data_IF_194671148079
#
_entry.id   IF_194671148079
#
_cell.length_a   1.000
_cell.length_b   1.000
_cell.length_c   1.000
_cell.angle_alpha   90.00
_cell.angle_beta   90.00
_cell.angle_gamma   90.00
#
_symmetry.space_group_name_H-M   'P 1'
#
loop_
_entity.id
_entity.type
_entity.pdbx_description
1 polymer ?
#
# COMPACT_ATOMS: atom_id res chain seq x y z
N UNK A 1 -19.91 3.29 -6.98
CA UNK A 1 -19.67 4.76 -7.23
C UNK A 1 -18.80 5.86 -6.69
N UNK A 2 -17.49 4.90 -6.20
CA UNK A 2 -16.21 5.67 -5.75
C UNK A 2 -15.40 6.02 -7.42
N UNK A 3 -14.63 5.07 -8.20
CA UNK A 3 -13.79 5.61 -9.00
C UNK A 3 -14.18 6.61 -10.27
N UNK A 4 -15.50 6.42 -10.34
CA UNK A 4 -16.12 7.11 -11.46
C UNK A 4 -15.92 8.94 -11.58
N UNK A 5 -16.64 8.82 -10.33
CA UNK A 5 -17.01 9.83 -9.80
C UNK A 5 -16.12 10.64 -8.68
N UNK A 6 -14.93 10.26 -8.53
CA UNK A 6 -13.70 10.73 -7.99
C UNK A 6 -13.24 11.87 -8.98
N UNK A 7 -12.91 12.87 -8.17
CA UNK A 7 -12.32 14.02 -8.52
C UNK A 7 -10.83 14.71 -8.39
N UNK A 8 -10.02 13.18 -7.44
CA UNK A 8 -8.91 13.48 -7.09
C UNK A 8 -7.71 13.09 -8.23
N UNK A 9 -6.16 13.41 -8.05
CA UNK A 9 -5.72 13.43 -8.83
C UNK A 9 -5.23 12.31 -9.31
N UNK A 10 -5.21 11.06 -8.15
CA UNK A 10 -4.79 9.81 -8.18
C UNK A 10 -5.86 9.24 -7.33
N UNK A 11 -6.48 7.94 -8.12
CA UNK A 11 -6.92 6.84 -7.56
C UNK A 11 -6.84 5.55 -7.41
N UNK A 12 -6.20 5.13 -6.28
CA UNK A 12 -5.58 4.54 -5.18
C UNK A 12 -6.83 2.80 -4.84
N UNK A 13 -6.13 1.72 -5.81
CA UNK A 13 -6.97 0.75 -5.85
C UNK A 13 -5.89 -0.18 -4.53
N UNK A 14 -6.14 -0.74 -3.47
CA UNK A 14 -5.51 -1.49 -2.42
C UNK A 14 -5.71 -3.21 -2.98
N UNK A 15 -4.92 -3.57 -2.94
CA UNK A 15 -5.61 -4.82 -3.26
C UNK A 15 -4.23 -6.23 -2.61
N UNK A 16 -4.77 -7.13 -2.08
CA UNK A 16 -4.22 -8.36 -1.79
C UNK A 16 -2.79 -8.46 -2.72
N UNK A 17 -3.56 -8.90 -3.83
CA UNK A 17 -2.84 -9.95 -5.14
C UNK A 17 -2.79 -8.41 -6.41
N UNK A 18 -2.03 -8.81 -7.18
CA UNK A 18 -1.58 -7.88 -8.52
C UNK A 18 -3.18 -8.56 -8.99
N UNK A 19 -2.76 -7.00 -9.82
CA UNK A 19 -3.76 -7.05 -11.44
C UNK A 19 -3.35 -7.28 -12.21
N UNK A 20 -2.08 -7.13 -12.79
CA UNK A 20 -0.98 -7.76 -13.65
C UNK A 20 -1.09 -9.57 -14.07
N UNK A 21 -1.17 -9.57 -15.16
CA UNK A 21 -1.07 -11.03 -15.55
C UNK A 21 0.63 -11.38 -15.49
N UNK A 22 0.83 -12.70 -14.97
CA UNK A 22 1.97 -13.32 -14.15
C UNK A 22 2.32 -14.64 -14.91
N UNK A 23 0.79 -14.74 -15.37
CA UNK A 23 0.60 -16.75 -15.66
C UNK A 23 1.63 -17.47 -14.70
N UNK A 24 1.95 -17.04 -13.56
CA UNK A 24 2.92 -17.73 -12.85
C UNK A 24 1.87 -18.17 -11.63
N UNK A 25 1.21 -19.33 -11.35
CA UNK A 25 0.45 -19.47 -10.34
C UNK A 25 -0.67 -18.51 -10.46
N UNK A 26 -1.13 -18.39 -11.68
CA UNK A 26 -2.64 -17.59 -11.58
C UNK A 26 -3.66 -17.77 -11.57
N UNK A 27 -3.84 -19.10 -10.17
CA UNK A 27 -5.48 -19.20 -9.87
C UNK A 27 -5.56 -18.23 -8.64
N UNK A 28 -4.59 -17.72 -8.20
CA UNK A 28 -4.47 -16.93 -6.79
C UNK A 28 -4.20 -15.60 -6.93
N UNK A 29 -4.21 -15.08 -7.91
CA UNK A 29 -4.80 -13.61 -8.31
C UNK A 29 -5.99 -13.11 -9.17
N UNK A 30 -5.80 -12.12 -9.69
CA UNK A 30 -6.63 -11.60 -10.06
C UNK A 30 -6.81 -12.12 -11.86
N UNK A 31 -5.60 -13.20 -11.95
CA UNK A 31 -5.57 -14.16 -13.46
C UNK A 31 -6.90 -14.85 -13.50
N UNK A 32 -6.81 -15.23 -12.41
CA UNK A 32 -7.68 -16.43 -12.24
C UNK A 32 -9.17 -15.80 -12.04
N UNK A 33 -9.46 -14.80 -11.71
CA UNK A 33 -10.71 -14.08 -11.25
C UNK A 33 -10.30 -13.48 -12.79
N UNK A 34 -10.76 -13.56 -14.02
CA UNK A 34 -10.42 -13.12 -15.61
C UNK A 34 -11.74 -12.25 -15.63
N UNK A 35 -12.81 -12.50 -15.33
CA UNK A 35 -14.19 -12.22 -15.18
C UNK A 35 -14.35 -11.15 -15.12
N UNK A 36 -14.09 -10.97 -13.67
CA UNK A 36 -13.51 -9.78 -12.56
C UNK A 36 -12.75 -8.65 -13.07
N UNK A 37 -11.63 -9.13 -13.47
CA UNK A 37 -10.41 -8.44 -13.86
C UNK A 37 -10.91 -7.50 -15.20
N UNK A 38 -11.35 -8.56 -15.97
CA UNK A 38 -11.75 -7.94 -17.09
C UNK A 38 -13.19 -6.96 -17.15
N UNK A 39 -13.56 -6.79 -16.16
CA UNK A 39 -14.73 -5.97 -15.79
C UNK A 39 -13.74 -4.80 -15.23
N UNK A 40 -13.54 -4.77 -14.30
CA UNK A 40 -13.02 -3.57 -13.38
C UNK A 40 -11.82 -3.03 -14.73
N UNK A 41 -11.32 -3.66 -15.60
CA UNK A 41 -10.25 -2.66 -16.53
C UNK A 41 -11.35 -2.37 -17.67
N UNK A 42 -12.50 -3.21 -18.13
CA UNK A 42 -13.14 -2.66 -19.09
C UNK A 42 -13.65 -1.11 -18.41
N UNK A 43 -14.51 -1.41 -17.41
CA UNK A 43 -14.68 -0.15 -16.61
C UNK A 43 -14.09 1.42 -16.55
N UNK A 44 -12.75 0.89 -16.29
CA UNK A 44 -11.74 1.80 -16.08
C UNK A 44 -11.46 2.66 -17.67
N UNK A 45 -11.24 1.26 -18.85
CA UNK A 45 -11.06 1.66 -20.41
C UNK A 45 -12.45 2.57 -20.65
N UNK A 46 -13.67 2.67 -20.91
CA UNK A 46 -14.71 2.69 -21.14
C UNK A 46 -15.11 4.16 -20.30
N UNK A 47 -15.06 4.27 -19.08
CA UNK A 47 -14.89 5.44 -18.35
C UNK A 47 -14.17 6.42 -18.33
N UNK A 48 -13.02 6.00 -19.08
CA UNK A 48 -11.62 6.84 -19.23
C UNK A 48 -11.49 7.31 -17.75
N UNK A 49 -11.20 6.64 -16.90
CA UNK A 49 -10.79 7.07 -15.91
C UNK A 49 -9.31 6.67 -15.61
N UNK A 50 -8.65 8.19 -15.37
CA UNK A 50 -7.77 8.50 -15.63
C UNK A 50 -6.67 8.35 -14.01
N UNK A 51 -5.11 8.27 -13.96
CA UNK A 51 -4.44 8.03 -12.83
C UNK A 51 -4.57 6.82 -11.55
N UNK A 52 -5.00 5.62 -12.41
CA UNK A 52 -5.08 4.85 -11.39
C UNK A 52 -3.72 4.34 -11.23
N UNK A 53 -4.34 3.88 -9.80
CA UNK A 53 -2.87 3.27 -9.15
C UNK A 53 -3.28 1.65 -8.22
N UNK A 54 -2.73 0.58 -8.84
CA UNK A 54 -2.63 -0.10 -7.68
C UNK A 54 -1.58 -0.58 -6.91
N UNK A 55 -1.47 -0.93 -5.47
CA UNK A 55 -1.07 -1.19 -4.33
C UNK A 55 -1.02 -2.65 -3.81
N UNK A 56 -0.38 -3.67 -4.30
CA UNK A 56 -0.07 -5.03 -4.23
C UNK A 56 0.96 -5.34 -2.93
N UNK A 57 0.69 -6.64 -2.55
CA UNK A 57 2.10 -7.34 -1.49
C UNK A 57 2.44 -9.01 -1.98
N UNK A 58 1.36 -9.34 -1.83
CA UNK A 58 1.43 -11.49 -1.68
C UNK A 58 2.09 -11.61 -2.13
N UNK A 59 2.58 -11.33 -4.03
CA UNK A 59 3.86 -12.23 -4.49
C UNK A 59 5.46 -12.34 -3.85
N UNK A 60 5.60 -11.98 -2.75
CA UNK A 60 6.65 -11.69 -1.54
C UNK A 60 7.92 -10.87 -2.64
N UNK A 61 7.61 -9.73 -3.66
CA UNK A 61 8.33 -8.99 -4.54
C UNK A 61 8.03 -7.53 -4.91
N UNK A 62 8.75 -7.08 -4.59
CA UNK A 62 8.72 -5.55 -5.12
C UNK A 62 8.87 -5.32 -6.64
N UNK A 63 8.10 -4.94 -7.15
CA UNK A 63 7.28 -4.70 -8.62
C UNK A 63 7.00 -3.60 -9.13
N UNK A 64 7.13 -3.23 -10.09
CA UNK A 64 6.55 -1.76 -10.43
C UNK A 64 5.77 -2.33 -12.04
N UNK A 65 4.60 -2.82 -12.30
CA UNK A 65 4.15 -2.67 -13.93
C UNK A 65 3.44 -1.35 -14.21
N UNK A 66 3.53 -1.43 -15.42
CA UNK A 66 2.64 -1.14 -16.40
C UNK A 66 1.40 -1.57 -17.31
N UNK A 67 0.06 -1.56 -16.85
CA UNK A 67 -0.85 -2.03 -17.44
C UNK A 67 -1.51 -1.11 -18.78
N UNK A 68 -1.69 -1.28 -19.21
CA UNK A 68 -2.36 -0.66 -20.85
C UNK A 68 -3.77 -1.38 -21.13
N UNK A 69 -5.05 -1.11 -20.50
CA UNK A 69 -5.97 -1.42 -21.08
C UNK A 69 -6.52 -1.43 -22.22
N UNK A 70 -6.13 -0.34 -23.53
CA UNK A 70 -6.12 -0.21 -24.43
C UNK A 70 -5.93 1.49 -25.22
N UNK A 71 -7.15 1.97 -25.09
CA UNK A 71 -7.00 3.69 -25.42
C UNK A 71 -6.80 4.35 -23.84
N UNK A 72 -7.11 4.17 -22.72
CA UNK A 72 -7.39 4.97 -21.83
C UNK A 72 -5.96 5.37 -21.36
N UNK A 73 -5.47 6.05 -20.60
CA UNK A 73 -4.02 6.37 -19.84
C UNK A 73 -3.48 5.21 -19.05
N UNK A 74 -2.62 4.71 -19.39
CA UNK A 74 -1.79 3.36 -18.11
C UNK A 74 -1.87 3.44 -17.02
N UNK A 75 -2.76 2.19 -16.07
CA UNK A 75 -3.10 2.27 -15.12
C UNK A 75 -1.37 1.85 -14.37
N UNK A 76 -1.01 2.10 -13.44
CA UNK A 76 0.57 1.58 -12.57
C UNK A 76 -0.33 0.93 -11.85
N UNK A 77 0.97 0.01 -11.17
CA UNK A 77 0.94 -1.32 -10.31
C UNK A 77 2.06 -1.32 -9.43
N UNK A 78 2.06 -1.29 -7.95
CA UNK A 78 3.24 -1.43 -7.32
C UNK A 78 2.94 -2.25 -6.21
N UNK A 79 3.67 -3.47 -6.66
CA UNK A 79 3.62 -4.39 -5.64
C UNK A 79 4.83 -4.73 -4.64
N UNK A 80 4.53 -5.13 -3.27
CA UNK A 80 5.93 -4.73 -2.03
C UNK A 80 6.78 -6.01 -1.93
N UNK A 81 7.52 -6.29 -1.08
CA UNK A 81 8.07 -7.65 -1.20
C UNK A 81 7.38 -8.03 0.50
N UNK A 82 7.69 -9.07 0.91
CA UNK A 82 7.48 -9.53 1.97
C UNK A 82 8.54 -8.84 3.50
N UNK A 83 7.79 -8.66 4.46
CA UNK A 83 8.13 -8.42 5.81
C UNK A 83 8.79 -9.00 6.39
N UNK A 84 7.94 -10.54 6.37
CA UNK A 84 8.38 -11.50 8.10
C UNK A 84 7.98 -12.67 6.98
N UNK A 85 8.26 -12.60 6.09
CA UNK A 85 7.98 -14.40 4.94
C UNK A 85 9.56 -14.26 4.14
N UNK A 86 10.01 -15.19 3.26
CA UNK A 86 10.08 -15.66 2.39
C UNK A 86 10.19 -14.97 0.74
N UNK A 87 11.63 -14.46 0.58
CA UNK A 87 11.23 -13.89 -0.58
C UNK A 87 11.03 -14.71 -1.66
N UNK A 88 10.10 -13.78 -2.84
CA UNK A 88 9.88 -14.92 -4.39
C UNK A 88 11.13 -15.44 -4.79
N UNK A 89 12.12 -14.49 -4.57
CA UNK A 89 13.35 -15.17 -4.79
C UNK A 89 13.83 -16.36 -4.48
N UNK A 90 13.86 -16.55 -2.72
CA UNK A 90 14.08 -17.71 -1.86
C UNK A 90 13.39 -18.93 -2.29
N UNK A 91 11.73 -18.21 -2.60
CA UNK A 91 10.96 -19.62 -3.63
C UNK A 91 11.58 -20.37 -4.31
N UNK A 92 12.01 -19.00 -5.73
CA UNK A 92 12.59 -19.83 -6.90
C UNK A 92 14.03 -20.25 -6.28
N UNK A 93 14.44 -19.74 -5.81
CA UNK A 93 15.71 -20.66 -5.52
C UNK A 93 15.76 -22.09 -4.96
N UNK A 94 14.50 -22.54 -4.89
CA UNK A 94 14.09 -23.72 -4.39
C UNK A 94 13.60 -25.01 -5.48
N UNK A 95 12.55 -24.27 -6.87
CA UNK A 95 12.54 -24.72 -7.71
C UNK A 95 13.41 -24.91 -8.62
N UNK A 96 14.66 -24.67 -8.44
CA UNK A 96 15.96 -24.82 -9.23
C UNK A 96 14.75 -25.10 -10.98
N UNK A 97 15.97 -24.00 -11.65
CA UNK A 97 16.07 -23.54 -13.05
C UNK A 97 14.69 -23.42 -14.21
N UNK A 98 13.62 -23.86 -13.54
CA UNK A 98 12.39 -23.63 -14.46
C UNK A 98 11.53 -22.29 -14.53
N UNK A 99 11.43 -21.84 -13.53
CA UNK A 99 10.80 -20.71 -12.63
C UNK A 99 11.58 -19.36 -12.97
N UNK A 100 12.81 -19.46 -13.02
CA UNK A 100 14.10 -18.33 -13.52
C UNK A 100 13.89 -18.43 -15.03
N UNK A 101 13.47 -19.59 -15.74
CA UNK A 101 13.75 -19.67 -17.28
C UNK A 101 12.40 -18.76 -17.80
N UNK A 102 11.15 -19.24 -17.04
CA UNK A 102 9.98 -18.39 -17.12
C UNK A 102 10.04 -16.96 -16.85
N UNK A 103 10.40 -16.34 -16.02
CA UNK A 103 10.53 -15.00 -15.69
C UNK A 103 11.85 -14.55 -16.92
N UNK A 104 13.10 -15.00 -16.88
CA UNK A 104 13.39 -14.63 -18.33
C UNK A 104 12.93 -14.30 -19.82
N UNK A 105 12.02 -15.68 -20.17
CA UNK A 105 11.19 -15.64 -21.19
C UNK A 105 10.19 -14.60 -20.72
N UNK A 106 9.80 -14.00 -19.52
CA UNK A 106 8.76 -12.81 -19.14
C UNK A 106 9.22 -11.50 -19.84
N UNK A 107 10.86 -11.01 -19.34
CA UNK A 107 11.54 -9.96 -19.02
C UNK A 107 11.87 -9.40 -21.14
N UNK A 108 12.44 -10.95 -21.73
CA UNK A 108 12.50 -10.93 -23.02
C UNK A 108 11.40 -11.06 -24.07
N UNK A 109 9.86 -11.31 -23.32
CA UNK A 109 9.05 -11.28 -24.45
C UNK A 109 8.15 -10.26 -23.98
N UNK A 110 8.35 -8.73 -23.29
CA UNK A 110 7.59 -8.25 -22.79
C UNK A 110 7.91 -6.90 -24.60
N UNK A 111 8.48 -7.42 -24.95
CA UNK A 111 8.34 -6.70 -26.34
C UNK A 111 7.32 -7.30 -27.18
N UNK A 112 6.94 -8.74 -27.02
CA UNK A 112 5.77 -9.12 -28.15
C UNK A 112 4.26 -9.32 -27.33
N UNK A 113 3.83 -8.70 -26.75
CA UNK A 113 2.43 -8.14 -26.65
C UNK A 113 2.44 -6.71 -26.19
N UNK A 114 1.91 -6.04 -26.90
CA UNK A 114 1.88 -4.33 -27.11
C UNK A 114 1.15 -3.41 -25.88
N UNK A 115 1.10 -4.52 -24.65
CA UNK A 115 0.33 -4.43 -23.16
C UNK A 115 0.98 -4.22 -22.43
N UNK A 116 2.60 -5.10 -22.11
CA UNK A 116 2.96 -5.63 -20.57
C UNK A 116 4.17 -5.15 -20.52
N UNK A 117 4.54 -3.95 -19.77
CA UNK A 117 6.18 -3.79 -18.99
C UNK A 117 5.78 -3.84 -17.53
N UNK A 118 6.67 -4.91 -17.33
CA UNK A 118 7.42 -4.74 -15.50
C UNK A 118 8.27 -4.26 -16.17
N UNK A 119 8.51 -2.86 -15.17
CA UNK A 119 9.17 -1.61 -15.16
C UNK A 119 10.44 -1.84 -14.00
N UNK A 120 10.51 -2.78 -12.88
CA UNK A 120 10.83 -2.84 -12.34
C UNK A 120 10.74 -4.03 -11.52
N UNK A 121 11.81 -5.22 -11.03
CA UNK A 121 11.45 -6.27 -10.17
C UNK A 121 12.28 -6.35 -8.85
N UNK A 122 12.11 -6.00 -7.89
CA UNK A 122 13.28 -6.54 -6.63
C UNK A 122 12.22 -7.90 -6.24
N UNK A 123 12.92 -9.33 -6.07
CA UNK A 123 12.78 -10.45 -5.85
C UNK A 123 13.19 -10.71 -4.10
N UNK A 124 14.57 -10.28 -3.79
CA UNK A 124 15.30 -10.25 -2.94
C UNK A 124 15.38 -10.06 -1.81
N UNK A 125 15.32 -8.68 -1.34
CA UNK A 125 14.97 -8.31 -0.29
C UNK A 125 13.47 -8.36 0.41
N UNK A 126 13.35 -8.40 1.38
CA UNK A 126 12.67 -7.98 2.30
C UNK A 126 11.83 -6.12 2.40
N UNK A 127 10.96 -6.23 2.21
CA UNK A 127 10.82 -4.72 2.43
C UNK A 127 9.33 -4.27 2.82
N UNK A 128 9.19 -3.09 2.92
CA UNK A 128 7.87 -2.22 3.27
C UNK A 128 7.72 -1.15 1.89
N UNK A 129 6.03 -0.60 1.63
CA UNK A 129 6.47 0.66 0.54
C UNK A 129 6.04 1.77 1.41
N UNK A 130 6.14 2.55 1.54
CA UNK A 130 6.07 3.98 1.31
C UNK A 130 5.38 5.12 0.23
N UNK A 131 4.52 5.38 0.41
CA UNK A 131 4.14 6.09 -0.94
C UNK A 131 3.72 7.33 -0.12
N UNK A 132 4.39 8.55 -1.10
CA UNK A 132 4.49 10.12 -0.55
C UNK A 132 3.21 10.39 -2.11
N UNK A 133 3.05 11.56 -1.64
CA UNK A 133 1.85 12.32 -2.70
C UNK A 133 1.92 13.70 -3.02
N UNK A 134 1.26 14.63 -4.11
CA UNK A 134 1.31 15.67 -4.54
C UNK A 134 0.22 15.32 -5.10
N UNK A 135 -0.38 17.12 -5.27
CA UNK A 135 -1.72 17.72 -6.30
C UNK A 135 -0.69 16.95 -7.73
N UNK A 136 0.72 16.68 -8.04
CA UNK A 136 1.10 16.28 -9.24
C UNK A 136 2.26 15.17 -9.09
N UNK A 137 2.09 14.21 -8.16
CA UNK A 137 3.26 13.16 -8.37
C UNK A 137 2.92 12.65 -7.32
N UNK A 138 2.82 10.79 -7.57
CA UNK A 138 3.07 9.79 -6.46
C UNK A 138 3.94 9.25 -6.85
N UNK A 139 4.80 9.08 -5.61
CA UNK A 139 6.10 8.29 -5.20
C UNK A 139 6.13 7.46 -4.24
N UNK A 140 6.74 6.24 -4.66
CA UNK A 140 6.78 4.84 -4.33
C UNK A 140 8.40 4.75 -3.67
N UNK A 141 8.57 4.24 -2.57
CA UNK A 141 9.75 3.64 -1.88
C UNK A 141 9.43 2.53 -1.59
N UNK A 142 10.40 1.63 -1.64
CA UNK A 142 10.70 0.52 -1.20
C UNK A 142 11.94 0.73 -0.47
N UNK A 143 11.51 0.51 1.09
CA UNK A 143 12.42 -0.41 2.26
C UNK A 143 12.73 -0.82 2.97
N UNK A 144 13.64 -1.27 3.00
CA UNK A 144 14.41 -2.63 3.65
C UNK A 144 14.21 -2.50 4.90
N UNK A 145 14.44 -3.72 5.15
CA UNK A 145 14.75 -4.14 6.38
C UNK A 145 15.60 -3.40 7.79
N UNK A 146 16.68 -2.46 7.44
CA UNK A 146 17.82 -1.72 7.62
C UNK A 146 17.94 -0.43 7.41
N UNK A 147 16.50 -0.23 6.32
CA UNK A 147 15.75 1.20 6.73
C UNK A 147 16.65 2.10 5.15
N UNK A 148 17.23 1.02 4.14
CA UNK A 148 17.82 1.28 2.74
C UNK A 148 17.26 1.07 2.11
N UNK A 149 17.04 2.35 1.19
CA UNK A 149 16.61 2.14 -0.27
C UNK A 149 16.34 0.66 -1.06
N UNK A 150 15.62 -0.18 -0.94
CA UNK A 150 15.37 -1.37 -2.13
C UNK A 150 16.30 -0.86 -3.35
N UNK A 151 17.28 -1.20 -3.99
CA UNK A 151 17.51 -1.00 -5.23
C UNK A 151 17.03 -2.43 -6.28
N UNK A 152 16.89 -2.46 -7.73
CA UNK A 152 17.61 -3.91 -8.29
C UNK A 152 18.71 -4.23 -8.18
N UNK A 153 18.80 -5.90 -8.71
CA UNK A 153 20.18 -6.94 -8.70
C UNK A 153 21.05 -5.35 -8.85
N UNK A 154 20.77 -4.57 -10.04
CA UNK A 154 22.08 -4.10 -10.60
C UNK A 154 22.37 -2.70 -10.32
N UNK A 155 21.70 -2.39 -8.87
CA UNK A 155 21.96 -1.54 -7.93
C UNK A 155 21.55 0.20 -8.59
N UNK A 156 20.42 0.02 -9.44
CA UNK A 156 19.81 1.20 -10.72
C UNK A 156 18.90 2.12 -9.95
N UNK A 157 18.78 1.82 -9.05
CA UNK A 157 17.30 2.61 -8.25
C UNK A 157 16.63 2.61 -6.68
N UNK A 158 16.37 3.88 -7.08
CA UNK A 158 15.94 4.87 -5.60
C UNK A 158 14.23 4.75 -5.52
N UNK A 159 13.56 5.80 -5.21
CA UNK A 159 12.27 6.24 -5.19
C UNK A 159 11.81 6.38 -7.01
N UNK A 160 10.53 5.02 -7.04
CA UNK A 160 9.65 5.05 -7.83
C UNK A 160 8.79 6.30 -8.04
N UNK A 161 8.83 7.24 -9.37
CA UNK A 161 8.06 8.64 -8.72
C UNK A 161 6.70 8.08 -10.54
N UNK A 162 5.77 8.53 -10.19
CA UNK A 162 4.78 9.08 -10.99
C UNK A 162 4.29 10.67 -11.02
N UNK A 163 4.70 11.25 -12.19
CA UNK A 163 4.47 12.86 -12.35
C UNK A 163 3.71 12.73 -13.16
N UNK A 164 2.41 13.38 -13.26
CA UNK A 164 1.44 14.03 -13.89
C UNK A 164 1.42 15.57 -14.28
N UNK A 165 1.64 15.66 -15.40
CA UNK A 165 1.35 16.88 -16.50
C UNK A 165 0.10 17.33 -16.79
N UNK A 166 -0.63 18.39 -16.76
CA UNK A 166 -2.08 18.35 -17.21
C UNK A 166 -2.27 18.61 -18.89
N UNK A 167 -1.01 18.63 -19.47
CA UNK A 167 -0.68 18.90 -21.19
C UNK A 167 -0.49 17.49 -21.93
N UNK A 168 0.40 16.55 -21.14
CA UNK A 168 0.49 15.04 -21.76
C UNK A 168 0.64 14.36 -20.10
N UNK A 169 0.45 13.26 -20.21
CA UNK A 169 0.93 12.08 -19.08
C UNK A 169 2.41 11.77 -19.36
N UNK A 170 2.99 12.85 -19.46
CA UNK A 170 5.10 12.35 -19.66
C UNK A 170 5.10 11.91 -18.64
N UNK A 171 5.25 10.53 -18.71
CA UNK A 171 5.87 9.22 -17.77
C UNK A 171 6.99 9.86 -17.77
N UNK A 172 8.01 10.72 -16.99
CA UNK A 172 8.92 10.50 -16.29
C UNK A 172 9.48 9.72 -15.24
N UNK A 173 9.59 8.29 -15.49
CA UNK A 173 10.51 7.41 -14.44
C UNK A 173 11.80 7.58 -14.53
N UNK A 174 12.55 7.99 -13.84
CA UNK A 174 13.86 8.00 -13.64
C UNK A 174 14.43 6.29 -13.61
N UNK A 175 14.57 5.95 -15.00
CA UNK A 175 14.75 4.63 -14.98
C UNK A 175 16.45 4.35 -15.76
N UNK A 176 17.07 4.42 -14.84
CA UNK A 176 18.23 3.90 -15.57
C UNK A 176 18.56 2.65 -16.30
N UNK A 177 17.40 2.23 -16.99
CA UNK A 177 17.38 1.23 -17.70
C UNK A 177 18.51 0.10 -18.29
N UNK A 178 18.81 -0.96 -17.95
CA UNK A 178 19.50 -1.93 -18.59
C UNK A 178 18.92 -3.34 -17.75
N UNK A 179 18.60 -4.29 -18.91
CA UNK A 179 17.84 -5.83 -19.40
C UNK A 179 17.94 -6.07 -18.19
N UNK A 180 16.35 -7.34 -17.80
CA UNK A 180 16.23 -8.11 -17.00
C UNK A 180 17.46 -9.19 -17.45
N UNK A 181 18.26 -9.63 -18.00
CA UNK A 181 18.62 -10.42 -18.17
C UNK A 181 20.13 -10.24 -17.36
N UNK A 182 20.25 -9.52 -16.67
CA UNK A 182 21.61 -9.43 -15.71
C UNK A 182 20.92 -9.62 -14.28
N UNK A 183 19.85 -9.75 -13.58
CA UNK A 183 19.05 -10.49 -12.57
C UNK A 183 19.55 -11.72 -12.28
N UNK A 184 20.08 -12.51 -13.38
CA UNK A 184 20.20 -14.31 -12.81
C UNK A 184 21.25 -13.81 -12.19
N UNK A 185 22.55 -13.26 -12.70
CA UNK A 185 24.06 -13.33 -11.78
C UNK A 185 23.72 -13.06 -10.48
N UNK A 186 22.77 -11.82 -9.76
CA UNK A 186 22.43 -11.67 -8.43
C UNK A 186 21.56 -12.47 -7.63
N UNK A 187 20.65 -13.38 -8.61
CA UNK A 187 19.94 -14.52 -8.37
C UNK A 187 20.77 -15.62 -7.82
N UNK A 188 22.03 -16.11 -8.67
CA UNK A 188 22.50 -17.36 -8.56
C UNK A 188 23.87 -16.97 -7.02
N UNK A 189 24.22 -15.60 -7.26
CA UNK A 189 25.20 -15.40 -6.59
C UNK A 189 24.55 -14.70 -5.26
N UNK A 190 22.60 -14.30 -4.35
CA UNK A 190 22.16 -14.84 -4.02
C UNK A 190 22.48 -15.78 -2.84
N UNK A 191 22.88 -15.83 -1.63
CA UNK A 191 22.61 -16.43 -0.94
C UNK A 191 21.27 -15.82 0.19
N UNK A 192 20.29 -16.63 0.33
CA UNK A 192 19.31 -15.47 1.58
C UNK A 192 20.21 -15.12 2.60
N UNK A 193 19.91 -14.21 2.99
CA UNK A 193 21.26 -13.68 3.87
C UNK A 193 20.05 -14.23 5.46
N UNK A 194 19.10 -14.23 5.12
CA UNK A 194 18.11 -14.50 6.49
C UNK A 194 16.78 -14.73 5.78
N UNK A 195 16.49 -16.37 6.76
CA UNK A 195 15.03 -17.07 7.08
C UNK A 195 14.53 -15.14 7.50
N UNK A 196 13.95 -14.59 7.38
CA UNK A 196 13.51 -13.29 7.90
C UNK A 196 12.48 -13.34 8.77
N UNK A 197 12.17 -14.19 9.17
CA UNK A 197 10.79 -14.49 9.88
C UNK A 197 11.00 -13.49 11.29
N UNK A 198 10.17 -12.79 11.96
CA UNK A 198 10.56 -11.32 12.85
C UNK A 198 9.93 -12.12 13.81
N UNK A 199 10.61 -12.47 14.58
CA UNK A 199 11.01 -12.74 16.36
C UNK A 199 9.33 -11.55 17.23
N UNK A 200 8.63 -12.36 17.58
CA UNK A 200 8.49 -11.07 18.41
C UNK A 200 9.23 -11.08 19.80
N UNK A 201 9.69 -9.98 20.01
CA UNK A 201 10.24 -9.44 20.74
C UNK A 201 9.65 -8.68 22.11
N UNK A 202 8.56 -8.46 21.91
CA UNK A 202 7.96 -8.28 23.10
C UNK A 202 5.85 -8.37 22.95
N UNK A 203 5.60 -8.91 23.84
CA UNK A 203 4.61 -8.91 23.85
C UNK A 203 3.71 -7.66 25.06
N UNK A 204 2.96 -7.12 24.67
CA UNK A 204 1.85 -5.68 25.39
C UNK A 204 0.57 -6.18 25.50
N UNK A 205 0.39 -6.56 26.53
CA UNK A 205 -1.59 -6.39 27.18
C UNK A 205 -2.08 -5.11 27.05
N UNK A 206 -2.92 -4.63 26.15
CA UNK A 206 -3.22 -3.31 26.51
C UNK A 206 -4.95 -3.14 27.15
N UNK A 207 -4.09 -2.90 28.51
CA UNK A 207 -5.04 -2.20 29.56
C UNK A 207 -6.06 -1.13 28.98
N UNK A 208 -7.69 -1.46 29.65
CA UNK A 208 -8.53 -0.54 29.30
C UNK A 208 -8.33 0.72 30.61
N UNK A 209 -8.39 1.48 29.60
CA UNK A 209 -8.54 3.44 30.55
C UNK A 209 -9.36 4.20 30.11
N UNK A 210 -10.02 5.16 30.88
CA UNK A 210 -11.05 6.07 30.37
C UNK A 210 -10.30 7.15 29.60
N UNK A 211 -10.57 7.59 28.63
CA UNK A 211 -10.49 8.72 28.02
C UNK A 211 -11.86 9.24 27.12
N UNK A 212 -11.05 10.76 27.14
CA UNK A 212 -12.48 11.59 26.66
C UNK A 212 -13.46 12.09 27.58
N UNK A 213 -14.72 11.91 27.25
CA UNK A 213 -15.82 11.59 28.29
C UNK A 213 -16.62 10.65 28.20
N UNK A 214 -16.51 10.16 29.00
CA UNK A 214 -17.14 8.35 29.70
C UNK A 214 -16.41 7.48 28.46
N UNK A 215 -15.74 7.73 27.83
CA UNK A 215 -15.30 6.35 26.84
C UNK A 215 -13.93 5.74 27.72
N UNK A 216 -14.13 4.51 27.03
CA UNK A 216 -12.99 3.42 27.40
C UNK A 216 -12.31 2.77 26.04
N UNK A 217 -11.02 3.04 26.38
CA UNK A 217 -9.72 2.61 25.71
C UNK A 217 -9.05 1.60 25.94
N UNK A 218 -8.63 0.53 25.20
CA UNK A 218 -7.41 -0.39 25.43
C UNK A 218 -6.30 0.42 24.68
N UNK A 219 -5.28 1.02 25.51
CA UNK A 219 -4.48 1.84 24.73
C UNK A 219 -3.01 0.84 24.66
N UNK A 220 -2.16 0.56 23.83
CA UNK A 220 -1.34 -0.01 23.39
C UNK A 220 0.12 0.50 23.32
N UNK A 221 0.52 1.31 22.17
CA UNK A 221 1.29 2.14 22.10
C UNK A 221 1.29 3.29 22.63
N UNK A 222 1.85 3.82 23.46
CA UNK A 222 2.18 5.10 24.71
C UNK A 222 1.23 4.91 25.55
N UNK A 223 1.09 3.75 26.26
CA UNK A 223 1.24 3.04 27.17
C UNK A 223 2.19 3.25 27.98
N UNK A 224 2.53 2.85 29.46
CA UNK A 224 3.47 2.49 30.45
C UNK A 224 4.31 1.28 30.11
N UNK A 225 4.20 0.38 29.29
CA UNK A 225 4.59 -0.59 28.86
C UNK A 225 5.31 -0.46 27.42
N UNK A 226 4.54 0.32 26.75
CA UNK A 226 5.33 0.68 25.73
C UNK A 226 5.33 2.11 25.28
N UNK A 227 6.14 3.36 25.41
CA UNK A 227 6.13 4.34 25.57
C UNK A 227 5.97 4.93 24.54
N UNK A 228 6.79 4.80 23.77
CA UNK A 228 7.30 5.22 22.32
C UNK A 228 7.34 4.35 21.68
N UNK A 229 7.14 3.74 19.88
CA UNK A 229 7.40 2.85 18.92
C UNK A 229 7.11 3.91 17.70
N UNK A 230 8.23 4.83 17.41
CA UNK A 230 8.66 5.28 16.55
C UNK A 230 8.56 4.73 15.02
N UNK A 231 7.72 4.85 13.88
CA UNK A 231 6.72 6.69 14.18
C UNK A 231 5.46 6.88 14.73
N UNK A 232 5.16 5.39 15.63
CA UNK A 232 3.53 5.53 16.29
C UNK A 232 3.87 6.25 17.55
N UNK A 233 2.97 6.80 17.85
CA UNK A 233 2.71 7.67 19.18
C UNK A 233 2.21 6.76 19.94
N UNK A 234 0.39 6.32 19.55
CA UNK A 234 -0.33 6.09 20.58
C UNK A 234 -1.00 5.25 19.49
N UNK A 235 -1.51 4.15 19.91
CA UNK A 235 -2.39 3.33 19.28
C UNK A 235 -3.67 2.09 20.76
N UNK A 236 -4.96 2.96 20.44
CA UNK A 236 -6.33 2.69 20.82
C UNK A 236 -6.64 1.84 20.49
N UNK A 237 -7.41 0.80 20.57
CA UNK A 237 -8.78 -0.13 20.69
C UNK A 237 -9.94 0.54 21.49
N UNK A 238 -11.10 1.27 20.95
CA UNK A 238 -11.84 1.64 21.79
C UNK A 238 -13.54 1.34 21.33
N UNK A 239 -14.26 1.14 22.57
CA UNK A 239 -15.50 0.76 22.45
C UNK A 239 -16.38 1.73 23.11
N UNK A 240 -17.22 2.81 22.47
CA UNK A 240 -17.78 3.86 22.88
C UNK A 240 -19.29 4.00 22.45
N UNK A 241 -20.26 4.02 23.43
CA UNK A 241 -21.47 4.28 23.02
C UNK A 241 -22.09 6.10 23.42
N UNK A 242 -22.89 6.46 22.81
CA UNK A 242 -23.82 7.69 23.42
C UNK A 242 -24.46 7.63 24.74
N UNK A 243 -23.68 8.73 25.77
CA UNK A 243 -23.11 10.05 25.16
C UNK A 243 -22.03 10.15 25.31
N UNK A 244 -21.27 8.93 25.65
CA UNK A 244 -19.65 9.00 25.88
C UNK A 244 -19.01 9.00 24.57
N UNK A 245 -17.80 9.75 24.27
CA UNK A 245 -16.88 10.17 22.55
C UNK A 245 -16.16 10.81 23.13
N UNK A 246 -15.42 11.58 22.12
CA UNK A 246 -14.31 12.09 22.22
C UNK A 246 -14.87 13.76 21.82
N UNK A 247 -15.19 14.61 23.05
CA UNK A 247 -15.45 15.60 22.37
C UNK A 247 -14.39 16.77 21.86
N UNK A 248 -14.95 18.02 21.46
CA UNK A 248 -14.11 19.12 20.79
C UNK A 248 -12.24 18.77 21.96
N UNK A 249 -11.08 18.24 21.54
CA UNK A 249 -9.96 18.19 21.86
C UNK A 249 -9.35 19.01 20.28
N UNK A 250 -8.21 19.14 20.58
CA UNK A 250 -6.36 19.62 20.02
C UNK A 250 -5.62 18.43 19.56
N UNK A 251 -5.39 18.56 18.41
CA UNK A 251 -4.01 17.85 17.76
C UNK A 251 -3.17 18.56 17.16
N UNK A 252 -1.46 18.54 17.46
CA UNK A 252 -0.63 19.25 16.34
C UNK A 252 0.22 18.59 15.86
N UNK A 253 1.10 18.71 14.88
CA UNK A 253 2.57 17.88 14.76
C UNK A 253 2.05 16.47 14.33
N UNK A 254 1.04 15.50 14.38
CA UNK A 254 1.05 14.06 14.25
C UNK A 254 -0.34 14.24 13.57
N UNK A 255 -0.68 12.92 13.00
CA UNK A 255 -1.68 12.28 11.95
C UNK A 255 -2.78 11.42 12.80
N UNK A 256 -3.64 11.73 12.70
CA UNK A 256 -4.76 10.30 13.27
C UNK A 256 -5.04 9.59 11.91
N UNK A 257 -5.17 7.80 12.46
CA UNK A 257 -5.57 7.06 11.81
C UNK A 257 -6.71 6.41 12.87
N UNK A 258 -7.74 6.54 12.09
CA UNK A 258 -9.22 6.34 12.69
C UNK A 258 -9.79 4.97 11.30
N UNK A 259 -10.03 3.63 12.05
CA UNK A 259 -10.51 2.61 11.19
C UNK A 259 -11.69 1.93 12.13
N UNK A 260 -13.07 1.99 10.86
CA UNK A 260 -14.13 1.50 12.47
C UNK A 260 -14.30 -0.11 12.19
N UNK A 261 -14.32 -0.69 13.22
CA UNK A 261 -14.97 -2.19 12.98
C UNK A 261 -16.26 -2.36 13.24
N UNK A 262 -16.83 -1.85 13.78
CA UNK A 262 -18.24 -2.10 13.66
C UNK A 262 -18.96 -0.78 14.33
N UNK A 263 -20.35 -0.56 14.11
CA UNK A 263 -20.39 0.77 14.21
C UNK A 263 -20.56 2.29 13.25
N UNK A 264 -20.72 3.40 14.16
CA UNK A 264 -20.17 4.23 13.39
C UNK A 264 -20.15 6.18 14.21
N UNK A 265 -19.36 6.68 13.99
CA UNK A 265 -18.84 8.01 14.33
C UNK A 265 -19.06 8.99 13.73
N UNK A 266 -19.44 10.14 14.13
CA UNK A 266 -19.69 11.40 13.31
C UNK A 266 -18.35 11.79 14.02
N UNK A 267 -17.35 13.06 12.79
CA UNK A 267 -16.41 13.68 13.25
C UNK A 267 -16.71 15.04 12.65
N UNK A 268 -16.35 15.87 13.27
CA UNK A 268 -16.46 17.36 12.81
C UNK A 268 -15.53 18.11 13.50
N UNK A 269 -14.84 19.14 12.70
CA UNK A 269 -13.35 20.13 12.95
C UNK A 269 -13.68 21.34 12.64
N UNK A 270 -12.55 22.24 13.26
CA UNK A 270 -13.26 23.76 13.64
C UNK A 270 -12.82 24.14 11.81
N UNK A 271 -12.28 23.86 10.56
CA UNK A 271 -12.29 24.08 9.62
C UNK A 271 -13.37 23.88 8.45
N UNK A 272 -14.57 23.32 9.97
CA UNK A 272 -16.18 22.89 9.15
C UNK A 272 -15.91 21.88 8.25
N UNK A 273 -15.01 20.89 8.18
CA UNK A 273 -15.08 19.77 8.14
C UNK A 273 -15.83 18.70 8.84
N UNK A 274 -16.79 17.69 8.25
CA UNK A 274 -17.89 16.67 8.96
C UNK A 274 -18.13 15.79 8.33
N UNK A 275 -18.05 14.36 9.12
CA UNK A 275 -18.57 13.24 8.35
C UNK A 275 -19.33 12.08 9.10
N UNK A 276 -19.43 11.23 8.63
CA UNK A 276 -20.02 9.61 9.46
C UNK A 276 -18.24 8.48 8.90
N UNK A 277 -17.98 8.03 9.75
CA UNK A 277 -17.07 6.92 9.60
C UNK A 277 -18.13 5.68 10.12
N UNK A 278 -18.28 5.18 8.70
CA UNK A 278 -18.83 3.91 9.26
C UNK A 278 -18.30 2.44 9.03
N UNK A 279 -18.81 1.25 9.04
CA UNK A 279 -18.01 -0.40 9.27
C UNK A 279 -16.80 0.07 7.90
N UNK A 280 -15.70 -0.68 7.72
CA UNK A 280 -14.62 -0.78 7.03
C UNK A 280 -14.30 0.81 6.39
N UNK A 281 -14.47 1.92 6.80
CA UNK A 281 -14.36 3.59 6.60
C UNK A 281 -12.88 3.44 7.10
N UNK A 282 -11.98 4.56 6.30
CA UNK A 282 -11.15 4.68 7.61
C UNK A 282 -10.80 6.28 7.04
N UNK A 283 -10.72 7.15 8.02
CA UNK A 283 -10.16 8.31 8.34
C UNK A 283 -8.91 9.10 8.58
N UNK A 284 -7.98 9.02 7.65
CA UNK A 284 -6.56 9.44 8.02
C UNK A 284 -6.91 11.28 7.95
N UNK A 285 -6.70 11.40 9.09
CA UNK A 285 -6.24 13.11 9.53
C UNK A 285 -5.22 13.51 9.63
N UNK A 286 -4.47 14.63 9.01
CA UNK A 286 -3.60 15.35 9.37
C UNK A 286 -3.59 16.92 9.83
N UNK A 287 -3.23 17.01 11.15
CA UNK A 287 -3.36 17.73 12.21
C UNK A 287 -2.07 18.88 11.62
N UNK A 288 -1.27 18.70 11.04
CA UNK A 288 -0.53 19.70 10.58
C UNK A 288 -0.37 20.09 11.93
N UNK A 289 -0.53 21.88 11.78
CA UNK A 289 0.24 22.94 12.59
C UNK A 289 -0.84 23.35 14.01
N UNK A 290 -2.14 22.07 13.74
CA UNK A 290 -3.44 22.48 14.52
C UNK A 290 -4.83 21.90 13.86
N UNK A 291 -5.34 21.28 14.59
CA UNK A 291 -6.72 20.67 14.26
C UNK A 291 -7.55 20.61 15.70
N UNK A 292 -8.45 21.45 15.86
CA UNK A 292 -9.63 21.00 16.58
C UNK A 292 -10.69 19.96 16.29
N UNK A 293 -11.14 19.24 16.53
CA UNK A 293 -12.40 18.39 16.22
C UNK A 293 -12.66 17.34 17.32
N UNK A 294 -14.11 16.92 17.18
CA UNK A 294 -14.65 16.16 17.87
C UNK A 294 -14.93 14.62 17.12
N UNK A 295 -14.89 13.89 17.98
CA UNK A 295 -15.56 12.37 17.77
C UNK A 295 -16.34 11.44 18.04
N UNK A 296 -17.69 11.34 17.79
CA UNK A 296 -18.56 11.17 18.72
C UNK A 296 -19.46 9.58 17.95
N UNK A 297 -19.94 9.00 19.00
CA UNK A 297 -20.73 7.98 18.16
C UNK A 297 -22.14 7.89 17.35
N UNK A 298 -22.16 7.41 16.26
CA UNK A 298 -23.12 8.37 15.58
C UNK A 298 -24.45 7.71 16.08
N UNK A 299 -24.53 6.38 16.19
CA UNK A 299 -25.66 5.68 16.60
C UNK A 299 -25.63 5.09 18.18
N UNK A 300 -26.87 4.69 18.13
CA UNK A 300 -27.29 4.10 19.97
C UNK A 300 -26.35 2.75 20.22
N UNK A 301 -26.26 2.37 18.89
CA UNK A 301 -25.37 0.83 19.12
C UNK A 301 -23.62 1.08 19.78
N UNK A 302 -22.92 -0.05 19.94
CA UNK A 302 -21.83 -0.10 20.11
C UNK A 302 -20.82 0.29 18.89
N UNK A 303 -20.34 0.99 19.11
CA UNK A 303 -19.01 1.39 17.72
C UNK A 303 -17.84 1.12 18.64
#
# INVERSE_FOLDING_TARGET
MGLKNSDSTFKIIITSVQIMEWYLAPGDRWEGYWKERKELLSFIEEENIKNVVFLAGDIHASIFSRINPGRSPAIHEFSTGPIGSSTFGAFLSVYQGEALRYLNSYGSNAHLTGEKAVMFSNIAVPNFMSVYYSDRSLTVRCIGPDGEIVTDPLGNYGDLSIHYSYNSASFNVTLATKSFANSIEAINNFHPKHDCFRDVKRVVIAREQSEGVGARVRKSIGSTELPNLDPFLLLDEFNVTKPAGFPDHRHGGMKTVTYMLEGAFHHEDNKGHAGTIGVGDLQWMTAGRGIVHSEMPATDGKG
#
